data_IF_402806813855
#
_entry.id   IF_402806813855
#
_cell.length_a   1.000
_cell.length_b   1.000
_cell.length_c   1.000
_cell.angle_alpha   90.00
_cell.angle_beta   90.00
_cell.angle_gamma   90.00
#
_symmetry.space_group_name_H-M   'P 1'
#
loop_
_entity.id
_entity.type
_entity.pdbx_description
1 polymer ?
#
# COMPACT_ATOMS: atom_id res chain seq x y z
N UNK A 1 2.61 -9.24 44.17
CA UNK A 1 1.62 -9.74 44.02
C UNK A 1 1.07 -8.88 42.56
N UNK A 2 0.75 -8.64 41.64
CA UNK A 2 0.77 -9.62 40.70
C UNK A 2 1.07 -9.16 38.98
N UNK A 3 1.99 -9.93 38.21
CA UNK A 3 1.92 -9.71 36.99
C UNK A 3 0.97 -10.13 36.22
N UNK A 4 0.25 -10.16 34.91
CA UNK A 4 0.13 -10.79 33.59
C UNK A 4 -0.60 -9.53 32.91
N UNK A 5 -0.10 -9.64 31.51
CA UNK A 5 0.01 -10.15 30.36
C UNK A 5 -1.55 -10.10 29.29
N UNK A 6 -1.10 -10.01 28.41
CA UNK A 6 -1.52 -10.48 26.97
C UNK A 6 -2.74 -9.55 26.43
N UNK A 7 -2.80 -8.63 26.14
CA UNK A 7 -3.65 -8.08 24.65
C UNK A 7 -3.12 -7.81 23.47
N UNK A 8 -1.56 -8.24 22.82
CA UNK A 8 -1.30 -7.75 21.79
C UNK A 8 -1.13 -9.57 21.32
N UNK A 9 -1.98 -10.20 20.33
CA UNK A 9 -1.59 -11.27 19.59
C UNK A 9 -2.86 -11.24 18.60
N UNK A 10 -4.12 -11.15 18.94
CA UNK A 10 -5.29 -11.69 18.09
C UNK A 10 -5.84 -11.69 16.57
N UNK A 11 -5.12 -9.94 16.22
CA UNK A 11 -5.64 -10.29 15.00
C UNK A 11 -4.94 -10.67 13.57
N UNK A 12 -3.86 -10.98 13.72
CA UNK A 12 -3.06 -11.21 12.55
C UNK A 12 -3.28 -12.32 12.04
N UNK A 13 -3.35 -13.61 13.17
CA UNK A 13 -3.52 -14.78 12.68
C UNK A 13 -4.07 -16.16 12.47
N UNK A 14 -5.25 -16.00 13.40
CA UNK A 14 -6.68 -16.59 12.82
C UNK A 14 -7.36 -15.99 11.48
N UNK A 15 -6.73 -15.03 11.10
CA UNK A 15 -8.08 -14.34 10.32
C UNK A 15 -7.41 -15.13 8.57
N UNK A 16 -6.77 -15.78 8.34
CA UNK A 16 -6.10 -16.32 6.97
C UNK A 16 -7.30 -17.30 6.58
N UNK A 17 -8.33 -17.88 7.40
CA UNK A 17 -9.00 -18.59 6.56
C UNK A 17 -10.61 -18.46 6.24
N UNK A 18 -10.87 -17.25 6.97
CA UNK A 18 -12.26 -16.69 6.70
C UNK A 18 -12.76 -15.75 5.86
N UNK A 19 -12.14 -15.64 4.87
CA UNK A 19 -12.15 -14.46 3.91
C UNK A 19 -13.24 -14.45 3.26
N UNK A 20 -14.05 -15.15 3.17
CA UNK A 20 -15.85 -14.94 2.61
C UNK A 20 -16.54 -14.38 3.66
N UNK A 21 -17.23 -14.76 4.77
CA UNK A 21 -18.18 -14.53 5.23
C UNK A 21 -18.27 -13.50 6.53
N UNK A 22 -16.58 -13.24 6.95
CA UNK A 22 -16.98 -12.26 8.09
C UNK A 22 -16.31 -11.02 7.67
N UNK A 23 -16.55 -10.46 6.42
CA UNK A 23 -16.30 -9.19 5.75
C UNK A 23 -17.71 -8.14 5.75
N UNK A 24 -18.57 -8.95 6.34
CA UNK A 24 -19.88 -8.20 6.62
C UNK A 24 -19.83 -7.19 7.57
N UNK A 25 -19.23 -8.01 8.94
CA UNK A 25 -19.85 -7.38 10.17
C UNK A 25 -18.79 -6.36 10.51
N UNK A 26 -17.64 -6.60 10.48
CA UNK A 26 -16.63 -5.26 10.77
C UNK A 26 -16.67 -4.18 9.58
N UNK A 27 -16.91 -4.09 8.09
CA UNK A 27 -16.62 -2.50 7.66
C UNK A 27 -17.59 -1.69 7.91
N UNK A 28 -18.89 -2.31 8.75
CA UNK A 28 -19.84 -1.08 9.16
C UNK A 28 -19.43 0.27 10.17
N UNK A 29 -18.49 -0.09 10.81
CA UNK A 29 -18.05 0.50 11.76
C UNK A 29 -17.13 1.95 11.22
N UNK A 30 -16.55 1.75 9.60
CA UNK A 30 -15.95 2.49 9.21
C UNK A 30 -16.85 3.41 8.17
N UNK A 31 -17.79 4.33 8.30
CA UNK A 31 -18.93 4.86 7.93
C UNK A 31 -17.97 6.03 7.83
N UNK A 32 -17.78 6.43 6.84
CA UNK A 32 -17.03 7.85 5.78
C UNK A 32 -18.30 7.64 5.07
N UNK A 33 -18.79 8.61 4.43
CA UNK A 33 -19.86 8.63 3.31
C UNK A 33 -19.29 8.58 1.99
N UNK A 34 -18.21 8.41 1.91
CA UNK A 34 -17.66 7.84 0.93
C UNK A 34 -16.46 6.61 0.96
N UNK A 35 -17.15 5.75 1.81
CA UNK A 35 -16.20 4.36 1.94
C UNK A 35 -14.73 4.53 2.90
N UNK A 36 -14.13 2.99 3.41
CA UNK A 36 -13.03 3.32 3.58
C UNK A 36 -11.88 3.20 2.73
N UNK A 37 -10.99 3.85 2.42
CA UNK A 37 -9.92 3.49 1.68
C UNK A 37 -8.84 2.27 2.04
N UNK A 38 -9.22 1.43 0.80
CA UNK A 38 -8.19 0.08 1.24
C UNK A 38 -6.59 0.08 0.85
N UNK A 39 -5.63 0.32 1.72
CA UNK A 39 -4.08 0.46 1.76
C UNK A 39 -3.41 -0.35 0.64
N UNK A 40 -3.58 -2.06 0.45
CA UNK A 40 -3.11 -2.67 -0.43
C UNK A 40 -3.61 -2.53 -1.91
N UNK A 41 -4.62 -1.56 -2.22
CA UNK A 41 -4.78 -0.93 -4.02
C UNK A 41 -4.16 0.56 -3.96
N UNK A 42 -2.76 0.98 -3.13
CA UNK A 42 -2.14 1.53 -3.48
C UNK A 42 -1.32 0.92 -3.92
N UNK A 43 -0.82 0.24 -3.56
CA UNK A 43 0.17 -0.59 -4.19
C UNK A 43 0.06 -0.94 -5.82
N UNK A 44 -1.07 -1.49 -5.77
CA UNK A 44 -1.35 -1.86 -7.47
C UNK A 44 -1.37 -0.82 -8.09
N UNK A 45 -2.50 0.25 -8.01
CA UNK A 45 -2.64 1.58 -8.37
C UNK A 45 -0.83 2.39 -8.58
N UNK A 46 0.17 2.12 -7.80
CA UNK A 46 1.74 2.57 -8.37
C UNK A 46 2.18 1.89 -9.38
N UNK A 47 1.75 0.46 -9.37
CA UNK A 47 2.46 -0.52 -10.70
C UNK A 47 2.37 -0.24 -11.90
N UNK A 48 0.29 0.11 -11.72
CA UNK A 48 -0.07 0.36 -13.11
C UNK A 48 -0.42 1.85 -13.62
N UNK A 49 0.30 2.35 -12.68
CA UNK A 49 0.68 3.65 -13.03
C UNK A 49 2.20 3.52 -13.75
N UNK A 50 3.22 2.95 -13.11
CA UNK A 50 4.76 2.77 -13.50
C UNK A 50 4.65 2.37 -14.76
N UNK A 51 3.51 1.22 -15.23
CA UNK A 51 3.41 0.41 -16.36
C UNK A 51 2.85 1.42 -17.64
N UNK A 52 1.46 1.89 -17.28
CA UNK A 52 1.09 2.87 -18.39
C UNK A 52 1.79 3.60 -18.39
N UNK A 53 3.00 4.72 -17.90
CA UNK A 53 3.78 5.85 -18.36
C UNK A 53 4.84 5.09 -19.42
N UNK A 54 4.78 3.76 -19.24
CA UNK A 54 6.08 3.43 -19.94
C UNK A 54 5.39 3.49 -21.60
N UNK A 55 3.97 2.80 -21.51
CA UNK A 55 3.46 1.80 -22.38
C UNK A 55 2.76 3.30 -23.16
N UNK A 56 2.60 4.62 -22.88
CA UNK A 56 2.16 5.93 -23.53
C UNK A 56 3.44 6.58 -24.08
N UNK A 57 4.47 6.26 -23.59
CA UNK A 57 5.99 6.77 -24.53
C UNK A 57 6.08 5.76 -25.05
N UNK A 58 5.85 4.62 -25.71
CA UNK A 58 6.13 3.42 -26.72
C UNK A 58 5.48 3.81 -27.72
N UNK A 59 3.89 4.56 -27.10
CA UNK A 59 2.90 4.65 -28.63
C UNK A 59 3.08 6.15 -28.96
N UNK A 60 3.66 6.93 -28.36
CA UNK A 60 4.28 8.17 -29.25
C UNK A 60 2.94 9.09 -28.93
N UNK A 61 1.87 8.73 -27.61
CA UNK A 61 0.81 9.78 -27.63
C UNK A 61 0.98 11.54 -27.32
N UNK A 62 1.89 11.45 -26.75
CA UNK A 62 2.04 12.71 -26.01
C UNK A 62 3.70 12.67 -25.80
N UNK A 63 4.02 14.30 -26.79
CA UNK A 63 5.89 14.92 -26.22
C UNK A 63 5.94 15.28 -24.77
N UNK A 64 5.08 14.81 -23.73
CA UNK A 64 4.78 14.82 -22.08
C UNK A 64 5.78 14.01 -21.51
N UNK A 65 6.77 14.59 -20.40
CA UNK A 65 7.31 13.37 -19.41
C UNK A 65 6.74 12.82 -18.71
N UNK A 66 5.94 11.43 -19.00
CA UNK A 66 4.86 10.95 -18.48
C UNK A 66 5.78 10.06 -17.40
N UNK A 67 6.94 9.09 -17.80
CA UNK A 67 7.87 8.79 -16.89
C UNK A 67 8.33 9.28 -15.46
N UNK A 68 9.14 10.24 -15.56
CA UNK A 68 9.36 11.23 -14.74
C UNK A 68 8.19 11.44 -13.94
N UNK A 69 7.49 11.74 -14.12
CA UNK A 69 5.70 12.53 -13.87
C UNK A 69 5.37 11.49 -12.38
N UNK A 70 5.18 10.05 -13.32
CA UNK A 70 4.60 8.23 -12.47
C UNK A 70 5.54 8.30 -11.54
N UNK A 71 6.78 8.33 -11.74
CA UNK A 71 7.88 8.17 -10.73
C UNK A 71 8.06 9.15 -9.01
N UNK A 72 7.93 10.47 -9.90
CA UNK A 72 7.57 11.42 -8.47
C UNK A 72 6.32 11.15 -7.79
N UNK A 73 5.13 10.84 -8.42
CA UNK A 73 3.74 10.43 -7.74
C UNK A 73 4.23 9.39 -6.87
N UNK A 74 4.88 7.95 -7.70
CA UNK A 74 4.95 6.85 -7.02
C UNK A 74 6.12 6.99 -5.53
N UNK A 75 6.97 7.70 -5.52
CA UNK A 75 7.63 8.76 -4.56
C UNK A 75 7.05 9.14 -3.34
N UNK A 76 6.33 10.10 -3.69
CA UNK A 76 5.49 11.23 -2.98
C UNK A 76 4.27 9.97 -2.03
N UNK A 77 3.79 8.89 -2.92
CA UNK A 77 2.94 8.17 -2.29
C UNK A 77 3.60 7.23 -1.08
N UNK A 78 4.38 6.29 -1.52
CA UNK A 78 5.65 5.40 -0.99
C UNK A 78 6.12 5.96 0.47
N UNK A 79 6.34 7.15 0.25
CA UNK A 79 7.19 8.23 1.37
C UNK A 79 6.18 8.20 2.72
N UNK A 80 4.55 8.62 2.06
CA UNK A 80 3.72 8.85 2.98
C UNK A 80 3.28 7.26 3.97
N UNK A 81 3.67 6.25 2.96
CA UNK A 81 3.47 4.76 3.50
C UNK A 81 4.17 4.24 4.26
N UNK A 82 5.69 5.05 4.03
CA UNK A 82 7.10 4.29 4.82
C UNK A 82 7.10 5.50 6.18
N UNK A 83 6.65 6.71 6.25
CA UNK A 83 6.61 7.89 7.61
C UNK A 83 5.27 6.60 8.22
N UNK A 84 4.54 6.29 7.63
CA UNK A 84 3.28 5.69 8.67
C UNK A 84 3.81 4.66 8.74
N UNK A 85 5.00 3.65 8.79
CA UNK A 85 5.29 2.40 9.30
C UNK A 85 6.74 3.17 10.09
N UNK A 86 7.50 4.28 10.12
CA UNK A 86 8.27 4.62 10.97
C UNK A 86 7.94 4.94 12.55
N UNK A 87 6.31 5.87 12.03
CA UNK A 87 5.73 6.44 13.74
C UNK A 87 4.96 4.94 14.51
N UNK A 88 4.42 4.09 13.40
CA UNK A 88 3.32 3.08 13.67
C UNK A 88 4.15 2.26 14.90
N UNK A 89 3.31 1.95 15.98
CA UNK A 89 3.56 0.87 17.05
C UNK A 89 3.79 -0.50 16.45
N UNK A 90 3.40 -0.72 15.42
CA UNK A 90 3.62 -1.59 14.87
C UNK A 90 4.31 -2.10 13.69
N UNK A 91 5.21 -0.90 13.20
CA UNK A 91 6.00 -0.73 12.27
C UNK A 91 5.53 -1.73 10.87
N UNK A 92 4.50 -1.04 10.71
CA UNK A 92 3.28 -2.50 9.73
C UNK A 92 2.29 -1.46 8.89
N UNK A 93 1.45 -1.87 7.97
CA UNK A 93 0.33 -0.50 7.62
C UNK A 93 -0.59 -1.13 7.35
N UNK A 94 -2.08 -0.35 7.59
CA UNK A 94 -3.04 -1.10 8.14
C UNK A 94 -3.77 -1.45 7.15
N UNK A 95 -4.82 -1.87 6.75
CA UNK A 95 -5.55 -2.29 6.12
C UNK A 95 -6.81 -1.54 5.36
N UNK A 96 -7.13 -0.46 5.97
CA UNK A 96 -8.09 0.43 5.91
C UNK A 96 -7.64 2.21 6.46
N UNK A 97 -8.03 2.92 6.13
CA UNK A 97 -7.95 3.93 6.14
C UNK A 97 -9.14 4.93 6.38
N UNK A 98 -9.87 5.36 6.70
CA UNK A 98 -10.92 6.77 6.83
C UNK A 98 -10.44 7.67 5.53
N UNK A 99 -11.57 8.32 5.72
CA UNK A 99 -11.13 9.46 4.56
C UNK A 99 -10.08 9.98 4.65
N UNK A 100 -9.31 10.43 3.72
CA UNK A 100 -8.22 10.80 3.70
C UNK A 100 -6.99 10.46 4.62
N UNK A 101 -7.00 8.97 4.77
CA UNK A 101 -5.94 8.78 5.25
C UNK A 101 -5.63 8.72 7.08
N UNK A 102 -7.20 8.99 7.15
CA UNK A 102 -7.29 9.13 9.33
C UNK A 102 -7.46 7.73 9.31
N UNK A 103 -7.36 7.75 10.62
CA UNK A 103 -7.32 6.80 11.64
C UNK A 103 -8.15 5.84 11.95
N UNK A 104 -8.37 4.69 11.29
CA UNK A 104 -9.70 3.76 11.40
C UNK A 104 -9.59 3.00 12.54
N UNK A 105 -10.56 2.47 13.66
CA UNK A 105 -10.37 2.13 14.32
C UNK A 105 -10.58 0.45 14.79
N UNK A 106 -11.67 0.23 13.27
CA UNK A 106 -12.18 -1.27 13.20
C UNK A 106 -11.08 -1.95 12.19
N UNK A 107 -9.65 -1.11 11.58
CA UNK A 107 -9.09 -2.00 10.69
C UNK A 107 -7.53 -2.15 11.57
N UNK A 108 -7.67 -3.56 11.39
CA UNK A 108 -6.24 -4.30 11.66
C UNK A 108 -5.16 -3.24 11.51
N UNK A 109 -3.81 -3.08 12.39
CA UNK A 109 -2.74 -1.99 12.13
C UNK A 109 -1.69 -2.28 11.52
N UNK A 110 -1.67 -3.85 10.77
CA UNK A 110 -0.54 -4.47 10.42
C UNK A 110 -0.95 -5.91 9.42
N UNK A 111 -1.05 -5.47 8.43
CA UNK A 111 -1.52 -6.43 7.32
C UNK A 111 -0.80 -6.58 6.72
N UNK A 112 -0.47 -8.18 6.07
CA UNK A 112 0.63 -8.85 5.12
C UNK A 112 0.32 -8.06 3.63
N UNK A 113 -0.85 -8.33 3.14
CA UNK A 113 -1.50 -7.49 1.84
C UNK A 113 -0.99 -6.14 1.62
N UNK A 114 -1.20 -5.45 2.62
CA UNK A 114 -0.51 -3.83 2.27
C UNK A 114 0.66 -3.90 2.29
N UNK A 115 1.54 -4.22 2.85
CA UNK A 115 3.07 -4.32 3.02
C UNK A 115 3.27 -5.38 1.35
N UNK A 116 3.15 -6.17 1.50
CA UNK A 116 3.31 -7.16 0.66
C UNK A 116 3.25 -6.10 -0.93
N UNK A 117 2.04 -5.20 -1.23
CA UNK A 117 1.79 -4.83 -2.74
C UNK A 117 2.37 -4.02 -2.65
N UNK A 118 2.86 -2.91 -1.24
CA UNK A 118 3.82 -1.96 -1.51
C UNK A 118 5.47 -2.19 -1.52
N UNK A 119 5.87 -3.59 -1.22
CA UNK A 119 7.00 -3.89 -1.46
C UNK A 119 7.37 -4.43 -2.91
N UNK A 120 6.42 -4.48 -3.61
CA UNK A 120 5.97 -4.62 -5.27
C UNK A 120 6.29 -3.36 -5.52
N UNK A 121 4.92 -2.74 -4.95
CA UNK A 121 5.56 -0.95 -5.95
C UNK A 121 6.70 -0.24 -5.93
N UNK A 122 7.69 -0.78 -5.00
CA UNK A 122 8.48 -0.55 -4.73
C UNK A 122 9.93 -1.31 -5.40
N UNK A 123 9.62 -2.81 -5.82
CA UNK A 123 10.46 -3.05 -6.82
C UNK A 123 10.09 -2.38 -8.06
N UNK A 124 8.79 -2.16 -8.68
CA UNK A 124 8.63 -2.16 -9.71
C UNK A 124 9.17 -0.16 -10.14
N UNK A 125 9.21 0.27 -9.04
CA UNK A 125 9.07 1.69 -8.98
C UNK A 125 11.12 1.69 -9.52
N UNK A 126 12.05 1.13 -8.95
CA UNK A 126 13.34 0.52 -8.64
C UNK A 126 13.58 0.43 -10.25
N UNK A 127 13.21 -0.31 -10.57
CA UNK A 127 13.32 -1.16 -12.06
C UNK A 127 13.43 -0.40 -13.25
N UNK A 128 11.57 1.09 -12.53
CA UNK A 128 11.10 1.72 -13.79
C UNK A 128 12.69 2.82 -13.86
N UNK A 129 13.42 3.46 -12.65
CA UNK A 129 14.38 4.08 -12.19
C UNK A 129 15.23 3.93 -12.98
N UNK A 130 15.97 2.84 -12.95
CA UNK A 130 17.25 2.30 -13.08
C UNK A 130 17.04 1.93 -14.94
N UNK A 131 15.83 1.47 -15.48
CA UNK A 131 16.19 1.50 -16.88
C UNK A 131 16.00 2.79 -16.89
N UNK A 132 15.49 4.31 -16.37
CA UNK A 132 15.59 5.16 -16.98
C UNK A 132 17.08 5.79 -16.82
N UNK A 133 17.95 5.16 -16.12
CA UNK A 133 18.61 5.54 -15.81
C UNK A 133 20.11 4.66 -16.78
N UNK A 134 19.53 4.28 -17.68
CA UNK A 134 20.25 3.37 -17.96
C UNK A 134 21.22 2.09 -17.61
N UNK A 135 20.55 1.95 -16.27
CA UNK A 135 21.26 0.94 -15.14
C UNK A 135 20.59 -0.41 -15.62
N UNK A 136 21.54 -1.61 -14.92
CA UNK A 136 21.10 -2.97 -15.30
C UNK A 136 20.59 -2.72 -13.94
N UNK A 137 19.19 -4.02 -13.83
CA UNK A 137 18.56 -4.21 -12.69
C UNK A 137 18.39 -5.73 -12.83
N UNK A 138 18.61 -6.11 -11.99
CA UNK A 138 18.60 -7.90 -11.38
C UNK A 138 17.10 -8.02 -11.74
N UNK A 139 17.02 -9.23 -12.15
CA UNK A 139 15.28 -10.05 -12.43
C UNK A 139 15.00 -10.62 -11.03
N UNK A 140 13.76 -10.38 -10.82
CA UNK A 140 12.46 -11.11 -10.09
C UNK A 140 12.75 -12.52 -9.59
#
# INVERSE_FOLDING_TARGET
>A
MTAKENQKSSCCLDRFALTTFYFSSYLMNCRSFEGPEWVWLTGYYIRSRLIMSQRLVKLDLTNEPKVPQAIRESQEILLRLNNHIRYSPWRSLPELTQVNGEYCHASCHSQAWSIGTAIEAVYDLLETNARRKGLEFPPA
#
